data_IF_364720449654
#
_entry.id   IF_364720449654
#
_cell.length_a   1.000
_cell.length_b   1.000
_cell.length_c   1.000
_cell.angle_alpha   90.00
_cell.angle_beta   90.00
_cell.angle_gamma   90.00
#
_symmetry.space_group_name_H-M   'P 1'
#
loop_
_entity.id
_entity.type
_entity.pdbx_description
1 polymer ?
#
# COMPACT_ATOMS: atom_id res chain seq x y z
N UNK A 1 -16.53 5.59 10.09
CA UNK A 1 -16.94 4.24 10.59
C UNK A 1 -18.25 3.76 10.69
N UNK A 2 -19.26 5.02 9.82
CA UNK A 2 -20.46 4.39 9.80
C UNK A 2 -21.02 3.54 8.84
N UNK A 3 -20.17 3.15 7.89
CA UNK A 3 -20.47 1.97 6.74
C UNK A 3 -20.34 0.49 8.18
N UNK A 4 -19.51 0.31 8.46
CA UNK A 4 -18.88 -0.73 9.47
C UNK A 4 -20.08 -1.00 10.91
N UNK A 5 -20.27 0.15 11.10
CA UNK A 5 -21.91 0.52 12.14
C UNK A 5 -23.04 0.07 11.44
N UNK A 6 -23.41 0.07 10.19
CA UNK A 6 -24.33 -0.23 9.74
C UNK A 6 -24.34 -1.54 9.75
N UNK A 7 -23.12 -1.81 9.73
CA UNK A 7 -22.90 -3.80 9.26
C UNK A 7 -22.72 -4.78 10.52
N UNK A 8 -23.16 -4.02 11.67
CA UNK A 8 -22.63 -4.19 13.14
C UNK A 8 -21.15 -4.51 13.16
N UNK A 9 -20.58 -4.19 12.64
CA UNK A 9 -18.98 -4.46 13.04
C UNK A 9 -18.44 -3.05 13.53
N UNK A 10 -18.08 -3.84 15.12
CA UNK A 10 -17.82 -2.57 15.92
C UNK A 10 -16.24 -2.99 16.11
N UNK A 11 -15.93 -3.54 15.71
CA UNK A 11 -13.92 -3.85 15.87
C UNK A 11 -13.37 -4.66 14.42
N UNK A 12 -12.37 -3.91 13.89
CA UNK A 12 -12.00 -5.20 12.61
C UNK A 12 -10.53 -4.76 12.48
N UNK A 13 -9.99 -6.06 11.48
CA UNK A 13 -8.76 -5.83 10.69
C UNK A 13 -8.67 -5.17 9.98
N UNK A 14 -7.62 -4.47 9.31
CA UNK A 14 -7.87 -3.70 7.77
C UNK A 14 -6.50 -4.20 7.12
N UNK A 15 -6.72 -4.44 5.65
CA UNK A 15 -5.49 -4.87 4.72
C UNK A 15 -5.69 -3.47 3.75
N UNK A 16 -4.66 -2.75 3.70
CA UNK A 16 -4.38 -1.86 2.62
C UNK A 16 -3.70 -1.42 1.87
N UNK A 17 -4.18 -2.11 1.02
CA UNK A 17 -3.18 -1.83 -0.56
C UNK A 17 -2.69 -0.54 -1.48
N UNK A 18 -1.71 -0.50 -1.58
CA UNK A 18 -1.09 0.79 -2.11
C UNK A 18 -1.86 1.84 -1.77
N UNK A 19 -2.78 2.99 -2.28
CA UNK A 19 -3.79 3.82 -1.34
C UNK A 19 -4.16 3.61 -0.81
N UNK A 20 -5.03 2.61 -0.73
CA UNK A 20 -5.71 2.08 0.42
C UNK A 20 -4.79 1.99 1.89
N UNK A 21 -3.41 1.75 2.00
CA UNK A 21 -2.75 1.36 3.29
C UNK A 21 -2.53 2.98 3.48
N UNK A 22 -2.53 4.23 2.78
CA UNK A 22 -2.44 5.46 3.10
C UNK A 22 -4.03 5.82 3.67
N UNK A 23 -4.99 5.39 3.29
CA UNK A 23 -5.99 5.50 3.82
C UNK A 23 -6.67 4.64 5.32
N UNK A 24 -6.08 3.15 5.19
CA UNK A 24 -5.98 2.56 6.42
C UNK A 24 -5.15 2.85 7.59
N UNK A 25 -3.98 3.46 6.91
CA UNK A 25 -3.38 3.85 8.32
C UNK A 25 -3.76 5.19 9.05
N UNK A 26 -5.09 6.09 8.36
CA UNK A 26 -4.99 7.00 8.61
C UNK A 26 -6.37 7.08 9.39
N UNK A 27 -6.88 6.03 9.20
CA UNK A 27 -8.45 5.66 9.57
C UNK A 27 -7.54 4.81 11.05
N UNK A 28 -6.88 3.78 10.97
CA UNK A 28 -6.15 3.41 12.12
C UNK A 28 -5.91 4.71 13.26
N UNK A 29 -5.36 5.62 12.63
CA UNK A 29 -5.17 7.00 13.63
C UNK A 29 -5.74 7.72 13.92
N UNK A 30 -6.89 7.79 13.50
CA UNK A 30 -8.33 8.22 13.97
C UNK A 30 -8.91 7.47 14.76
N UNK A 31 -9.46 6.22 14.67
CA UNK A 31 -10.15 5.14 15.43
C UNK A 31 -9.42 4.35 15.54
N UNK A 32 -8.34 4.51 16.69
CA UNK A 32 -7.64 3.43 17.59
C UNK A 32 -8.26 2.39 17.97
N UNK A 33 -9.78 2.55 18.18
CA UNK A 33 -10.34 1.85 19.42
C UNK A 33 -10.98 0.61 18.48
N UNK A 34 -11.11 1.38 17.56
CA UNK A 34 -12.04 0.16 15.97
C UNK A 34 -11.34 -0.83 14.91
N UNK A 35 -9.97 -0.20 14.68
CA UNK A 35 -8.98 -0.60 14.52
C UNK A 35 -7.88 -1.24 14.85
N UNK A 36 -8.04 -2.63 15.14
CA UNK A 36 -7.40 -3.83 15.88
C UNK A 36 -5.72 -3.69 15.62
N UNK A 37 -6.16 -4.10 14.58
CA UNK A 37 -5.09 -4.51 13.17
C UNK A 37 -4.75 -3.68 12.02
N UNK A 38 -3.39 -3.28 11.70
CA UNK A 38 -3.46 -3.16 10.24
C UNK A 38 -2.30 -3.71 9.71
N UNK A 39 -2.80 -4.26 8.19
CA UNK A 39 -1.36 -4.32 7.70
C UNK A 39 -1.67 -3.62 6.25
N UNK A 40 -0.42 -3.25 5.95
CA UNK A 40 0.05 -2.29 4.69
C UNK A 40 0.86 -2.99 3.84
N UNK A 41 0.60 -3.25 2.69
CA UNK A 41 0.89 -3.55 1.35
C UNK A 41 0.81 -3.20 0.49
N UNK A 42 2.42 -2.63 -0.35
CA UNK A 42 2.53 -1.56 -1.40
C UNK A 42 2.50 -0.44 -1.07
N UNK A 43 2.29 0.10 0.27
CA UNK A 43 2.14 1.49 0.87
C UNK A 43 3.19 2.21 1.38
N UNK A 44 3.44 3.41 0.06
CA UNK A 44 4.25 4.41 1.11
C UNK A 44 4.30 5.13 2.20
N UNK A 45 3.79 4.76 3.34
CA UNK A 45 2.98 5.41 4.41
C UNK A 45 3.87 6.00 5.34
N UNK A 46 5.09 5.48 5.10
CA UNK A 46 6.94 6.20 6.07
C UNK A 46 7.33 7.35 5.22
N UNK A 47 7.23 7.05 3.93
CA UNK A 47 7.69 8.20 2.88
C UNK A 47 8.26 9.51 3.16
N UNK A 48 9.00 10.08 3.30
CA UNK A 48 9.58 11.46 3.26
C UNK A 48 9.67 12.16 1.98
N UNK A 49 10.15 13.62 2.13
CA UNK A 49 10.51 14.73 1.23
C UNK A 49 11.53 14.08 0.59
N UNK A 50 12.49 13.49 1.21
CA UNK A 50 14.01 13.12 0.54
C UNK A 50 13.34 11.95 0.28
N UNK A 51 12.85 11.15 0.18
CA UNK A 51 12.40 9.74 -0.63
C UNK A 51 12.32 9.96 -1.87
N UNK A 52 11.00 10.69 -1.74
CA UNK A 52 10.72 11.41 -2.97
C UNK A 52 11.99 12.14 -3.96
N UNK A 53 12.71 13.30 -3.31
CA UNK A 53 13.72 13.71 -3.89
C UNK A 53 14.96 12.83 -4.64
N UNK A 54 15.00 11.83 -3.74
CA UNK A 54 15.72 10.28 -4.19
C UNK A 54 15.42 9.42 -5.07
N UNK A 55 14.15 9.76 -5.39
CA UNK A 55 13.24 9.31 -6.32
C UNK A 55 13.04 7.35 -6.10
N UNK A 56 11.82 7.02 -6.30
CA UNK A 56 11.14 5.68 -5.69
C UNK A 56 11.65 4.62 -6.63
N UNK A 57 12.36 5.01 -7.38
CA UNK A 57 12.24 3.98 -8.56
C UNK A 57 13.66 4.36 -9.28
N UNK A 58 14.66 4.56 -9.16
CA UNK A 58 15.83 5.15 -10.18
C UNK A 58 16.11 3.97 -11.33
N UNK A 59 16.36 4.24 -12.61
CA UNK A 59 16.23 3.66 -13.28
C UNK A 59 16.91 4.61 -14.36
N UNK A 60 18.13 3.88 -15.58
CA UNK A 60 18.62 4.69 -16.02
C UNK A 60 17.63 4.67 -17.60
N UNK A 61 17.11 3.91 -18.05
CA UNK A 61 16.15 4.00 -19.24
C UNK A 61 14.59 3.15 -19.36
N UNK A 62 13.93 3.72 -19.75
CA UNK A 62 12.55 2.65 -19.99
C UNK A 62 12.51 1.13 -19.94
N UNK A 63 13.88 1.07 -20.58
CA UNK A 63 14.08 -0.55 -21.24
C UNK A 63 14.78 -1.20 -19.71
N UNK A 64 15.28 -0.01 -19.02
CA UNK A 64 15.64 -1.16 -17.89
C UNK A 64 13.95 -1.41 -16.30
N UNK A 65 13.70 0.14 -16.85
CA UNK A 65 12.47 -0.25 -15.87
C UNK A 65 11.55 -0.81 -16.83
N UNK A 66 11.32 -1.67 -17.94
CA UNK A 66 10.23 -2.36 -18.38
C UNK A 66 10.71 -3.52 -18.07
N UNK A 67 12.18 -4.05 -17.96
CA UNK A 67 12.83 -5.11 -17.48
C UNK A 67 12.96 -5.94 -16.00
N UNK A 68 12.34 -4.90 -15.10
CA UNK A 68 12.41 -4.96 -13.67
C UNK A 68 11.07 -5.29 -13.54
N UNK A 69 9.97 -4.51 -13.76
CA UNK A 69 8.33 -4.49 -13.83
C UNK A 69 7.81 -4.92 -14.57
N UNK A 70 8.04 -6.08 -15.64
CA UNK A 70 7.25 -6.52 -16.71
C UNK A 70 8.51 -8.03 -16.61
N UNK A 71 7.37 -9.04 -16.54
CA UNK A 71 8.11 -10.64 -17.29
C UNK A 71 8.40 -10.41 -18.56
N UNK A 72 9.52 -10.57 -18.97
CA UNK A 72 10.13 -10.45 -20.35
C UNK A 72 9.61 -11.56 -21.05
N UNK A 73 9.11 -13.24 -20.97
CA UNK A 73 8.41 -13.74 -21.25
C UNK A 73 7.74 -14.61 -20.73
N UNK A 74 6.47 -15.18 -21.16
CA UNK A 74 5.42 -15.59 -20.54
C UNK A 74 5.81 -16.43 -19.37
N UNK A 75 6.80 -17.90 -19.71
CA UNK A 75 7.41 -18.23 -18.05
C UNK A 75 7.53 -17.74 -16.93
N UNK A 76 8.13 -16.59 -17.30
CA UNK A 76 8.05 -15.39 -15.92
C UNK A 76 7.69 -15.05 -15.12
N UNK A 77 5.75 -15.37 -16.08
CA UNK A 77 4.50 -14.62 -14.95
C UNK A 77 4.46 -15.68 -13.77
N UNK A 78 5.39 -16.85 -13.70
CA UNK A 78 4.91 -17.55 -12.38
C UNK A 78 6.37 -17.65 -11.55
N UNK A 79 7.34 -17.05 -11.97
CA UNK A 79 8.49 -17.13 -10.69
C UNK A 79 8.03 -15.77 -10.16
#
# INVERSE_FOLDING_TARGET
MKLMETHGVNRLSLVGISYGGFVGYSLAAQFPEVVEKLVLCCAGVYLEEIDMKNGLFKVSSLEEASSILLPQTPDKLRE
#
